data_IF_736768337516
#
_entry.id   IF_736768337516
#
_cell.length_a   1.000
_cell.length_b   1.000
_cell.length_c   1.000
_cell.angle_alpha   90.00
_cell.angle_beta   90.00
_cell.angle_gamma   90.00
#
_symmetry.space_group_name_H-M   'P 1'
#
loop_
_entity.id
_entity.type
_entity.pdbx_description
1 polymer ?
#
# COMPACT_ATOMS: atom_id res chain seq x y z
N UNK A 1 2.75 1.54 6.53
CA UNK A 1 2.58 2.27 7.86
C UNK A 1 1.57 2.96 7.66
N UNK A 2 1.14 3.43 6.24
CA UNK A 2 -0.29 3.96 6.22
C UNK A 2 -1.21 3.28 6.21
N UNK A 3 -1.85 2.62 6.63
CA UNK A 3 -2.97 2.44 7.42
C UNK A 3 -2.90 2.52 9.49
N UNK A 4 -1.65 2.11 9.36
CA UNK A 4 -1.62 2.66 11.03
C UNK A 4 -2.01 3.98 10.86
N UNK A 5 -0.99 4.69 10.35
CA UNK A 5 -1.33 6.45 10.56
C UNK A 5 -2.71 6.85 9.97
N UNK A 6 -3.58 5.88 9.30
CA UNK A 6 -4.72 5.77 8.67
C UNK A 6 -5.97 6.01 9.66
N UNK A 7 -5.73 4.83 10.55
CA UNK A 7 -6.52 4.86 11.61
C UNK A 7 -6.45 6.13 12.26
N UNK A 8 -5.50 6.45 12.89
CA UNK A 8 -5.47 8.13 13.77
C UNK A 8 -6.10 9.14 13.28
N UNK A 9 -6.27 9.15 11.66
CA UNK A 9 -7.23 9.93 11.15
C UNK A 9 -8.73 10.03 10.84
N UNK A 10 -9.40 9.24 11.26
CA UNK A 10 -9.98 8.71 11.11
C UNK A 10 -11.02 9.09 12.37
N UNK A 11 -12.77 9.92 11.56
CA UNK A 11 -13.33 10.82 12.25
C UNK A 11 -13.71 10.44 13.48
N UNK A 12 -13.57 9.46 14.04
CA UNK A 12 -13.68 8.52 15.57
C UNK A 12 -12.37 8.39 16.22
N UNK A 13 -11.62 8.71 15.77
CA UNK A 13 -10.00 9.34 16.51
C UNK A 13 -9.99 10.29 16.94
N UNK A 14 -10.36 11.42 16.01
CA UNK A 14 -10.38 13.07 15.85
C UNK A 14 -10.29 13.27 17.47
N UNK A 15 -11.17 13.22 18.54
CA UNK A 15 -11.45 13.76 20.24
C UNK A 15 -10.30 12.64 20.76
N UNK A 16 -10.15 11.60 20.52
CA UNK A 16 -9.04 10.59 20.99
C UNK A 16 -8.01 11.25 21.93
N UNK A 17 -7.74 10.58 23.04
CA UNK A 17 -6.72 11.41 23.67
C UNK A 17 -5.05 10.87 22.74
N UNK A 18 -4.42 11.60 22.79
CA UNK A 18 -2.60 10.95 22.20
C UNK A 18 -2.30 9.82 22.56
N UNK A 19 -2.20 8.78 23.66
CA UNK A 19 -2.29 7.93 23.98
C UNK A 19 -3.02 6.88 23.42
N UNK A 20 -4.20 7.00 23.24
CA UNK A 20 -4.73 6.22 22.22
C UNK A 20 -4.67 6.26 21.29
N UNK A 21 -4.22 7.14 20.35
CA UNK A 21 -3.38 7.45 18.95
C UNK A 21 -2.52 6.56 18.61
N UNK A 22 -1.53 7.08 19.71
CA UNK A 22 -0.01 6.17 19.76
C UNK A 22 -0.52 4.74 19.91
N UNK A 23 -1.10 4.05 20.90
CA UNK A 23 -1.20 2.69 21.18
C UNK A 23 -2.32 1.93 19.80
N UNK A 24 -2.99 2.72 19.08
CA UNK A 24 -4.21 2.30 17.86
C UNK A 24 -2.70 1.84 17.40
N UNK A 25 -2.13 3.03 16.72
CA UNK A 25 -0.81 3.11 15.33
C UNK A 25 -0.04 2.13 15.80
N UNK A 26 1.08 2.26 16.96
CA UNK A 26 1.89 0.89 17.03
C UNK A 26 1.03 -0.53 17.03
N UNK A 27 -0.36 -1.11 17.01
CA UNK A 27 -1.25 -2.37 17.35
C UNK A 27 -0.86 -2.89 15.65
N UNK A 28 -1.34 -1.54 14.90
CA UNK A 28 -1.70 -1.47 13.72
C UNK A 28 -0.52 -1.86 12.73
N UNK A 29 0.57 -0.54 12.98
CA UNK A 29 1.80 -0.80 12.64
C UNK A 29 2.34 -2.21 13.37
N UNK A 30 2.59 -2.68 14.20
CA UNK A 30 3.14 -3.85 14.34
C UNK A 30 2.23 -5.41 13.15
N UNK A 31 1.05 -5.38 13.45
CA UNK A 31 0.64 -6.37 12.39
C UNK A 31 0.49 -6.21 10.68
N UNK A 32 1.00 -4.37 10.76
CA UNK A 32 1.80 -4.41 9.35
C UNK A 32 2.94 -5.45 9.30
N UNK A 33 3.72 -4.74 10.09
CA UNK A 33 5.26 -5.72 10.11
C UNK A 33 4.88 -7.23 9.91
N UNK A 34 4.12 -7.47 10.76
CA UNK A 34 4.31 -9.12 10.72
C UNK A 34 4.15 -9.55 9.17
N UNK A 35 3.09 -8.91 8.36
CA UNK A 35 3.10 -9.39 7.17
C UNK A 35 3.72 -8.97 5.91
N UNK A 36 4.31 -7.30 6.34
CA UNK A 36 5.24 -6.76 5.38
C UNK A 36 6.36 -7.74 5.05
N UNK A 37 7.15 -7.88 6.14
CA UNK A 37 8.76 -8.53 6.63
C UNK A 37 8.43 -9.57 5.70
N UNK A 38 7.71 -10.57 5.78
CA UNK A 38 7.74 -12.04 5.19
C UNK A 38 7.18 -11.92 3.85
N UNK A 39 6.38 -10.64 3.71
CA UNK A 39 5.98 -10.69 1.88
C UNK A 39 7.44 -10.38 0.99
N UNK A 40 8.18 -9.14 1.30
CA UNK A 40 8.73 -8.83 0.94
C UNK A 40 10.20 -9.50 0.93
N UNK A 41 10.21 -10.21 1.97
CA UNK A 41 11.54 -11.65 1.72
C UNK A 41 10.86 -12.55 0.71
N UNK A 42 10.00 -12.94 0.57
CA UNK A 42 8.99 -13.77 -0.62
C UNK A 42 9.23 -13.52 -1.89
N UNK A 43 8.78 -11.49 -1.74
CA UNK A 43 9.20 -10.96 -2.97
C UNK A 43 10.43 -10.98 -3.73
N UNK A 44 11.29 -11.11 -2.73
CA UNK A 44 13.02 -10.83 -2.92
C UNK A 44 13.27 -11.88 -4.00
N UNK A 45 12.80 -13.23 -3.66
CA UNK A 45 12.68 -14.96 -4.02
C UNK A 45 12.45 -14.74 -5.63
N UNK A 46 11.40 -13.86 -5.72
CA UNK A 46 11.16 -13.90 -7.27
C UNK A 46 11.07 -12.40 -8.21
N UNK A 47 11.44 -11.57 -7.79
CA UNK A 47 11.19 -10.21 -8.22
C UNK A 47 12.65 -9.45 -7.87
N UNK A 48 13.01 -8.84 -9.08
CA UNK A 48 14.22 -7.90 -8.98
C UNK A 48 14.07 -6.88 -8.46
N UNK A 49 14.99 -6.04 -7.35
CA UNK A 49 14.82 -4.68 -6.28
C UNK A 49 13.79 -3.47 -7.18
N UNK A 50 14.11 -3.83 -8.20
CA UNK A 50 13.15 -2.59 -8.97
C UNK A 50 11.84 -2.65 -9.31
N UNK A 51 11.32 -4.37 -9.37
CA UNK A 51 9.91 -4.74 -9.32
C UNK A 51 9.22 -4.81 -8.11
N UNK A 52 10.20 -5.41 -7.53
CA UNK A 52 9.85 -5.16 -5.78
C UNK A 52 9.56 -4.08 -5.22
N UNK A 53 10.43 -2.98 -5.12
CA UNK A 53 9.77 -1.62 -5.28
C UNK A 53 8.46 -1.10 -6.02
N UNK A 54 8.23 -1.48 -7.71
CA UNK A 54 6.86 -0.76 -8.20
C UNK A 54 6.28 -1.54 -7.55
N UNK A 55 6.16 -3.21 -7.34
CA UNK A 55 5.05 -3.73 -6.38
C UNK A 55 4.06 -3.20 -5.04
N UNK A 56 4.91 -2.16 -4.24
CA UNK A 56 4.13 -1.89 -3.38
C UNK A 56 3.21 -0.19 -3.75
N UNK A 57 3.51 0.35 -4.91
CA UNK A 57 2.34 0.93 -5.62
C UNK A 57 1.43 0.17 -6.24
N UNK A 58 1.24 -1.23 -6.92
CA UNK A 58 0.48 -1.96 -6.58
C UNK A 58 -0.38 -2.29 -5.62
N UNK A 59 0.23 -2.72 -5.06
CA UNK A 59 -0.68 -2.96 -3.32
C UNK A 59 -1.62 -1.86 -3.02
N UNK A 60 -0.72 -0.23 -2.96
CA UNK A 60 -1.09 0.96 -2.36
C UNK A 60 -2.26 1.34 -3.30
N UNK A 61 -2.35 0.77 -4.16
CA UNK A 61 -3.45 1.51 -5.36
C UNK A 61 -4.64 0.44 -5.08
N UNK A 62 -4.34 -0.76 -5.00
CA UNK A 62 -5.39 -1.97 -4.51
C UNK A 62 -5.89 -1.75 -3.10
N UNK A 63 -5.39 -0.98 -2.12
CA UNK A 63 -5.94 -0.72 -1.14
C UNK A 63 -5.99 0.64 -1.45
N UNK A 64 -6.16 1.31 -2.10
CA UNK A 64 -7.23 2.79 -2.22
C UNK A 64 -8.12 2.42 -3.11
N UNK A 65 -8.40 1.49 -4.12
CA UNK A 65 -9.45 0.58 -4.56
C UNK A 65 -10.64 0.61 -3.16
N UNK A 66 -9.82 -0.20 -2.66
CA UNK A 66 -10.56 -1.05 -1.23
C UNK A 66 -10.70 0.02 -0.35
N UNK A 67 -10.20 1.07 -0.09
CA UNK A 67 -10.64 1.70 0.98
C UNK A 67 -11.79 2.86 0.41
N UNK A 68 -11.57 3.21 -0.86
CA UNK A 68 -12.47 4.20 -1.50
C UNK A 68 -13.97 3.71 -1.83
N UNK A 69 -14.31 2.58 -2.37
CA UNK A 69 -15.10 1.54 -2.08
C UNK A 69 -16.02 1.30 -1.05
N UNK A 70 -15.28 0.81 0.06
CA UNK A 70 -15.61 0.28 1.50
C UNK A 70 -15.77 0.82 2.30
N UNK A 71 -14.59 1.68 2.44
CA UNK A 71 -14.08 2.83 3.80
C UNK A 71 -14.78 3.99 3.47
N UNK A 72 -14.12 5.27 3.35
CA UNK A 72 -13.93 6.19 2.58
C UNK A 72 -15.43 6.64 1.52
N UNK A 73 -15.95 6.14 0.36
CA UNK A 73 -16.76 5.67 -0.17
C UNK A 73 -16.75 7.49 -1.36
N UNK A 74 -15.84 7.36 -1.59
CA UNK A 74 -14.46 8.33 -2.38
C UNK A 74 -14.87 7.51 -3.91
N UNK A 75 -14.66 8.75 -5.04
CA UNK A 75 -14.80 8.03 -6.32
C UNK A 75 -13.07 7.65 -6.28
N UNK A 76 -12.94 6.85 -6.91
CA UNK A 76 -11.14 7.03 -7.66
C UNK A 76 -11.35 7.64 -8.93
N UNK A 77 -9.98 8.01 -9.02
CA UNK A 77 -9.88 9.17 -10.14
C UNK A 77 -9.27 8.60 -11.62
N UNK A 78 -10.07 9.33 -12.37
CA UNK A 78 -9.34 8.29 -13.44
C UNK A 78 -7.51 8.66 -13.74
N UNK A 79 -7.43 9.34 -13.45
CA UNK A 79 -6.03 9.82 -12.74
C UNK A 79 -4.71 8.69 -12.77
N UNK A 80 -5.94 8.36 -11.05
CA UNK A 80 -5.25 6.84 -10.52
C UNK A 80 -5.36 5.88 -11.84
N UNK A 81 -6.25 5.67 -12.24
CA UNK A 81 -6.53 4.33 -13.01
C UNK A 81 -5.53 4.05 -13.73
N UNK A 82 -4.73 5.28 -14.88
CA UNK A 82 -4.05 5.44 -15.68
C UNK A 82 -2.64 5.17 -15.42
N UNK A 83 -2.36 5.97 -13.93
CA UNK A 83 -1.25 5.95 -13.55
C UNK A 83 -0.70 4.25 -13.45
N UNK A 84 -1.83 3.74 -13.03
CA UNK A 84 -1.59 2.56 -12.25
C UNK A 84 -1.45 1.51 -13.93
N UNK A 85 -1.70 1.40 -15.08
CA UNK A 85 -1.97 0.90 -16.54
C UNK A 85 -0.49 1.32 -16.89
N UNK A 86 0.38 2.52 -16.46
CA UNK A 86 1.33 2.98 -16.53
C UNK A 86 2.72 2.26 -16.08
N UNK A 87 2.38 2.09 -14.54
CA UNK A 87 2.87 1.10 -13.46
C UNK A 87 3.20 -0.25 -14.33
N UNK A 88 2.11 -1.30 -14.52
CA UNK A 88 2.14 -2.46 -14.76
C UNK A 88 2.70 -2.43 -16.02
N UNK A 89 2.34 -1.54 -17.46
CA UNK A 89 3.23 -1.77 -18.25
C UNK A 89 4.69 -1.44 -18.08
N UNK A 90 4.98 -0.60 -17.38
CA UNK A 90 6.23 -0.66 -17.17
C UNK A 90 7.10 -1.60 -16.28
N UNK A 91 6.59 -2.53 -15.43
CA UNK A 91 6.75 -3.79 -14.86
C UNK A 91 6.40 -4.92 -15.99
N UNK A 92 5.71 -4.90 -16.88
CA UNK A 92 6.10 -5.73 -17.96
C UNK A 92 7.38 -5.52 -18.61
N UNK A 93 7.51 -4.37 -19.16
CA UNK A 93 8.31 -4.06 -20.11
C UNK A 93 9.72 -4.33 -19.86
N UNK A 94 9.93 -3.99 -18.11
CA UNK A 94 10.82 -4.16 -17.85
C UNK A 94 11.70 -5.91 -17.57
N UNK A 95 10.95 -5.99 -17.36
CA UNK A 95 10.81 -8.42 -17.71
C UNK A 95 11.93 -8.60 -19.44
N UNK A 96 11.32 -8.14 -20.22
CA UNK A 96 11.86 -8.05 -21.45
C UNK A 96 13.92 -7.36 -21.41
N UNK A 97 13.67 -6.13 -20.62
CA UNK A 97 15.08 -5.86 -20.82
C UNK A 97 16.28 -6.92 -19.92
N UNK A 98 15.81 -7.56 -19.28
CA UNK A 98 16.51 -8.58 -18.25
C UNK A 98 16.97 -9.83 -19.66
N UNK A 99 16.86 -9.96 -20.73
CA UNK A 99 16.71 -11.03 -21.50
C UNK A 99 17.57 -10.17 -22.85
N UNK A 100 17.73 -8.72 -22.62
CA UNK A 100 18.49 -8.17 -24.02
C UNK A 100 20.10 -7.54 -22.96
#
# INVERSE_FOLDING_TARGET
MDFALFMQTTPGMKDASIYKKILTSEFWATIEWMFLIPSQRIGNTFLNPAQLAMSSYVFDFLAQIWSNIYWLKLPTTVDDYVGMILILFGMYAAKFRIFG
#
